data_IF_708361339026
#
_entry.id   IF_708361339026
#
_cell.length_a   1.000
_cell.length_b   1.000
_cell.length_c   1.000
_cell.angle_alpha   90.00
_cell.angle_beta   90.00
_cell.angle_gamma   90.00
#
_symmetry.space_group_name_H-M   'P 1'
#
loop_
_entity.id
_entity.type
_entity.pdbx_description
1 polymer ?
#
# COMPACT_ATOMS: atom_id res chain seq x y z
N UNK A 1 -24.40 -14.09 0.97
CA UNK A 1 -24.86 -13.16 0.42
C UNK A 1 -25.94 -13.54 -1.07
N UNK A 2 -26.91 -13.51 -1.05
CA UNK A 2 -27.85 -13.87 -1.87
C UNK A 2 -27.76 -13.00 -2.94
N UNK A 3 -26.92 -13.43 -3.75
CA UNK A 3 -26.91 -12.30 -5.36
C UNK A 3 -28.69 -12.55 -5.84
N UNK A 4 -29.07 -11.27 -6.22
CA UNK A 4 -30.74 -11.84 -6.34
C UNK A 4 -30.48 -11.76 -7.53
N UNK A 5 -31.47 -11.83 -8.56
CA UNK A 5 -31.71 -11.99 -10.17
C UNK A 5 -31.33 -10.71 -10.44
N UNK A 6 -31.87 -8.95 -9.72
CA UNK A 6 -31.31 -7.82 -9.94
C UNK A 6 -30.11 -7.98 -10.49
N UNK A 7 -28.78 -8.29 -9.61
CA UNK A 7 -27.96 -8.49 -9.61
C UNK A 7 -27.03 -9.32 -10.97
N UNK A 8 -27.67 -10.29 -11.30
CA UNK A 8 -27.36 -11.05 -12.39
C UNK A 8 -28.03 -10.49 -13.80
N UNK A 9 -28.88 -9.67 -13.79
CA UNK A 9 -29.47 -9.21 -14.67
C UNK A 9 -28.75 -7.93 -15.38
N UNK A 10 -27.30 -7.29 -14.98
CA UNK A 10 -26.99 -6.33 -15.20
C UNK A 10 -26.66 -6.16 -16.06
N UNK A 11 -26.37 -5.72 -17.18
CA UNK A 11 -25.69 -5.72 -19.01
C UNK A 11 -25.52 -4.32 -19.08
N UNK A 12 -24.92 -3.92 -20.18
CA UNK A 12 -24.91 -2.47 -20.54
C UNK A 12 -25.85 -2.21 -21.33
N UNK A 13 -26.72 -1.02 -20.60
CA UNK A 13 -28.20 -0.95 -21.39
C UNK A 13 -29.30 -0.94 -19.80
N UNK A 14 -28.55 -1.68 -19.22
CA UNK A 14 -29.46 -1.86 -17.51
C UNK A 14 -28.96 -1.33 -16.21
N UNK A 15 -28.09 -0.89 -16.49
CA UNK A 15 -26.71 -0.37 -15.45
C UNK A 15 -27.48 0.53 -14.12
N UNK A 16 -28.30 1.52 -15.19
CA UNK A 16 -29.00 2.36 -14.38
C UNK A 16 -29.43 3.65 -15.13
N UNK A 17 -30.27 4.46 -14.83
CA UNK A 17 -30.93 5.78 -15.41
C UNK A 17 -29.98 6.95 -15.05
N UNK A 18 -29.21 7.63 -16.20
CA UNK A 18 -28.66 9.01 -16.05
C UNK A 18 -28.93 9.66 -17.18
N UNK A 19 -29.15 10.96 -17.20
CA UNK A 19 -29.40 11.85 -17.77
C UNK A 19 -28.51 12.99 -17.45
N UNK A 20 -28.29 14.01 -18.71
CA UNK A 20 -27.18 15.26 -18.74
C UNK A 20 -26.20 15.02 -18.38
N UNK A 21 -25.34 14.00 -18.82
CA UNK A 21 -24.13 13.80 -18.86
C UNK A 21 -23.68 13.78 -20.06
N UNK A 22 -22.33 14.69 -20.69
CA UNK A 22 -21.39 14.58 -21.69
C UNK A 22 -20.75 14.41 -21.76
N UNK A 23 -19.67 13.26 -22.29
CA UNK A 23 -18.55 13.14 -22.08
C UNK A 23 -17.49 13.20 -23.81
N UNK A 24 -16.42 13.37 -23.70
CA UNK A 24 -15.83 14.12 -24.81
C UNK A 24 -14.38 13.08 -24.57
N UNK A 25 -13.85 12.45 -25.83
CA UNK A 25 -13.03 11.90 -25.37
C UNK A 25 -12.28 11.46 -27.24
N UNK A 26 -11.00 11.64 -26.94
CA UNK A 26 -10.02 12.14 -28.00
C UNK A 26 -9.61 10.31 -28.98
N UNK A 27 -9.76 9.93 -30.04
CA UNK A 27 -9.05 9.17 -30.61
C UNK A 27 -7.60 8.15 -29.56
N UNK A 28 -7.57 7.33 -29.68
CA UNK A 28 -6.47 6.59 -28.97
C UNK A 28 -4.94 6.91 -29.90
N UNK A 29 -5.09 7.12 -31.33
CA UNK A 29 -4.45 7.26 -32.33
C UNK A 29 -4.10 9.04 -32.04
N UNK A 30 -4.53 9.97 -31.35
CA UNK A 30 -4.25 11.18 -31.41
C UNK A 30 -4.24 11.67 -29.93
N UNK A 31 -4.13 10.49 -29.23
CA UNK A 31 -3.35 10.85 -28.04
C UNK A 31 -2.05 10.19 -27.88
N UNK A 32 -0.94 10.85 -27.10
CA UNK A 32 0.60 10.52 -26.41
C UNK A 32 0.27 9.89 -25.35
N UNK A 33 0.16 8.19 -25.73
CA UNK A 33 0.27 7.46 -24.49
C UNK A 33 0.73 7.93 -23.12
N UNK A 34 2.07 8.59 -22.73
CA UNK A 34 2.85 9.10 -21.82
C UNK A 34 2.75 10.36 -21.73
N UNK A 35 1.89 11.25 -21.76
CA UNK A 35 1.69 12.62 -22.33
C UNK A 35 1.13 12.81 -20.39
N UNK A 36 2.08 14.00 -20.15
CA UNK A 36 2.45 14.61 -18.37
C UNK A 36 3.19 12.78 -17.67
N UNK A 37 3.85 12.64 -17.69
CA UNK A 37 4.11 11.00 -17.42
C UNK A 37 5.31 11.47 -16.47
N UNK A 38 6.16 11.87 -16.43
CA UNK A 38 7.02 13.09 -15.89
C UNK A 38 6.18 13.86 -14.66
N UNK A 39 5.82 14.27 -14.99
CA UNK A 39 5.57 16.05 -14.33
C UNK A 39 4.13 15.46 -13.10
N UNK A 40 3.10 14.04 -13.61
CA UNK A 40 2.44 13.29 -13.19
C UNK A 40 3.59 12.06 -11.86
N UNK A 41 4.69 12.13 -12.08
CA UNK A 41 5.11 10.86 -11.45
C UNK A 41 5.91 11.64 -10.63
N UNK A 42 6.90 12.66 -10.88
CA UNK A 42 7.30 13.28 -10.01
C UNK A 42 6.87 14.24 -8.36
N UNK A 43 5.95 15.27 -9.42
CA UNK A 43 4.67 15.73 -8.75
C UNK A 43 4.20 14.95 -7.39
N UNK A 44 5.01 15.09 -6.32
CA UNK A 44 4.96 14.58 -4.62
C UNK A 44 3.14 13.78 -4.82
N UNK A 45 2.74 12.78 -5.76
CA UNK A 45 1.35 12.31 -5.77
C UNK A 45 1.11 12.67 -4.22
N UNK A 46 0.08 13.18 -4.23
CA UNK A 46 -0.87 13.78 -3.45
C UNK A 46 -1.45 12.18 -2.68
N UNK A 47 -1.47 10.80 -3.30
CA UNK A 47 -1.36 9.87 -3.31
C UNK A 47 -0.81 9.68 -2.14
N UNK A 48 0.52 9.90 -2.29
CA UNK A 48 1.66 9.19 -1.19
C UNK A 48 1.50 9.85 -0.17
N UNK A 49 1.05 11.13 -0.12
CA UNK A 49 1.41 12.35 0.95
C UNK A 49 0.16 11.95 1.70
N UNK A 50 -1.32 11.29 1.29
CA UNK A 50 -2.29 10.86 2.34
C UNK A 50 -2.27 9.39 2.65
N UNK A 51 -1.08 8.45 2.36
CA UNK A 51 -1.27 7.38 2.64
C UNK A 51 0.04 6.71 3.21
N UNK A 52 0.88 7.77 3.62
CA UNK A 52 2.06 7.39 4.29
C UNK A 52 2.24 6.43 5.36
N UNK A 53 0.85 7.64 6.12
CA UNK A 53 0.82 7.01 7.31
C UNK A 53 -0.02 5.69 7.93
N UNK A 54 -0.25 5.16 6.78
CA UNK A 54 -1.04 3.60 6.63
C UNK A 54 0.39 3.20 6.55
N UNK A 55 1.29 3.15 6.12
CA UNK A 55 2.26 2.54 5.77
C UNK A 55 3.36 2.12 6.55
N UNK A 56 3.74 3.33 7.07
CA UNK A 56 5.55 3.75 7.47
C UNK A 56 5.21 3.64 8.89
N UNK A 57 3.96 4.10 9.62
CA UNK A 57 4.22 3.37 11.27
C UNK A 57 4.37 2.00 11.56
N UNK A 58 3.42 0.63 11.00
CA UNK A 58 3.73 -0.65 10.88
C UNK A 58 4.94 -0.77 10.41
N UNK A 59 5.49 -0.49 9.43
CA UNK A 59 6.90 -0.82 9.42
C UNK A 59 7.94 -0.27 10.19
N UNK A 60 7.80 0.73 10.66
CA UNK A 60 8.79 1.65 12.17
C UNK A 60 8.59 0.63 13.07
N UNK A 61 7.17 -0.21 13.30
CA UNK A 61 6.99 -1.01 14.68
C UNK A 61 7.47 -2.04 14.25
N UNK A 62 7.22 -2.56 13.09
CA UNK A 62 7.96 -3.93 12.53
C UNK A 62 9.75 -3.91 12.55
N UNK A 63 10.27 -2.84 12.12
CA UNK A 63 11.40 -2.71 12.72
C UNK A 63 12.37 -2.31 13.44
N UNK A 64 11.55 -2.29 14.52
CA UNK A 64 11.42 -1.61 16.04
C UNK A 64 11.73 -3.12 16.65
N UNK A 65 10.62 -3.89 16.23
CA UNK A 65 10.41 -5.45 17.25
C UNK A 65 11.75 -6.32 16.36
N UNK A 66 12.19 -5.85 15.22
CA UNK A 66 13.27 -6.43 14.40
C UNK A 66 15.09 -6.68 14.97
N UNK A 67 14.52 -5.11 15.18
CA UNK A 67 16.19 -4.75 16.07
C UNK A 67 16.17 -5.08 17.31
N UNK A 68 15.15 -5.28 18.56
CA UNK A 68 15.03 -5.97 19.70
C UNK A 68 15.67 -7.14 19.51
N UNK A 69 14.71 -8.04 18.79
CA UNK A 69 14.83 -9.07 18.62
C UNK A 69 16.09 -9.49 18.07
N UNK A 70 16.97 -9.24 17.45
CA UNK A 70 18.60 -9.24 16.55
C UNK A 70 18.99 -8.63 18.17
N UNK A 71 18.89 -8.00 19.17
CA UNK A 71 20.11 -7.14 19.90
C UNK A 71 19.66 -8.47 21.23
N UNK A 72 18.78 -9.07 21.64
CA UNK A 72 18.18 -9.67 22.52
C UNK A 72 19.05 -10.86 22.05
N UNK A 73 18.65 -11.47 20.61
CA UNK A 73 19.34 -12.76 20.23
C UNK A 73 20.91 -12.75 20.53
N UNK A 74 21.88 -11.90 19.89
CA UNK A 74 23.08 -11.49 20.14
C UNK A 74 23.32 -11.41 21.96
N UNK A 75 22.33 -10.91 22.79
CA UNK A 75 22.80 -10.76 23.77
C UNK A 75 22.74 -12.18 24.66
N UNK A 76 22.06 -13.23 24.29
CA UNK A 76 21.65 -14.61 25.04
C UNK A 76 23.03 -15.22 24.51
N UNK A 77 23.03 -15.03 23.18
CA UNK A 77 24.31 -15.91 22.49
C UNK A 77 25.69 -15.49 23.22
N UNK A 78 25.95 -14.53 23.66
CA UNK A 78 26.84 -14.04 24.49
C UNK A 78 27.14 -14.64 25.73
N UNK A 79 28.46 -14.88 26.39
CA UNK A 79 28.51 -15.58 27.49
C UNK A 79 28.29 -14.98 28.64
N UNK A 80 27.37 -14.96 29.33
CA UNK A 80 27.31 -13.98 30.81
C UNK A 80 28.60 -14.63 31.77
N UNK A 81 29.71 -13.35 31.72
CA UNK A 81 30.64 -13.08 32.45
C UNK A 81 30.28 -13.49 34.27
N UNK A 82 29.14 -13.38 34.79
CA UNK A 82 28.60 -13.97 35.69
C UNK A 82 28.36 -15.12 36.18
N UNK A 83 28.44 -15.86 34.99
CA UNK A 83 28.30 -17.50 35.46
C UNK A 83 29.66 -18.05 35.61
N UNK A 84 30.77 -17.23 35.71
CA UNK A 84 31.50 -17.80 35.92
C UNK A 84 32.90 -17.42 36.46
N UNK A 85 31.80 -16.54 37.13
CA UNK A 85 32.86 -15.93 38.59
C UNK A 85 33.14 -16.35 39.78
N UNK A 86 32.29 -18.04 40.12
CA UNK A 86 32.75 -18.99 41.17
C UNK A 86 33.25 -19.99 40.54
N UNK A 87 33.87 -20.39 39.07
CA UNK A 87 34.26 -21.07 39.00
C UNK A 87 35.54 -21.20 39.27
N UNK A 88 36.02 -21.34 40.61
CA UNK A 88 37.76 -21.89 40.76
C UNK A 88 37.67 -23.37 41.34
#
# INVERSE_FOLDING_TARGET
MRTTVVRLGKHFGGLGKMYGEYRFALAPNEQSAFKGFFHEAFVFNERIRYKWYFYVPPAIINYGVYYYAKKENKAFNSKNPADFENDE
#
